data_IF_779352775732
#
_entry.id   IF_779352775732
#
_cell.length_a   1.000
_cell.length_b   1.000
_cell.length_c   1.000
_cell.angle_alpha   90.00
_cell.angle_beta   90.00
_cell.angle_gamma   90.00
#
_symmetry.space_group_name_H-M   'P 1'
#
loop_
_entity.id
_entity.type
_entity.pdbx_description
1 polymer ?
#
# COMPACT_ATOMS: atom_id res chain seq x y z
N UNK A 1 0.25 11.92 -9.77
CA UNK A 1 1.87 10.44 -10.03
C UNK A 1 1.74 10.43 -8.68
N UNK A 2 1.61 9.15 -8.14
CA UNK A 2 2.17 8.66 -6.54
C UNK A 2 3.60 8.54 -6.26
N UNK A 3 4.15 8.41 -5.63
CA UNK A 3 5.83 7.80 -5.53
C UNK A 3 5.36 6.40 -5.01
N UNK A 4 4.37 6.05 -4.59
CA UNK A 4 3.96 4.32 -4.11
C UNK A 4 3.36 3.97 -6.12
N UNK A 5 3.47 4.50 -6.68
CA UNK A 5 2.95 4.08 -7.76
C UNK A 5 1.27 4.39 -8.07
N UNK A 6 0.66 2.91 -8.19
CA UNK A 6 -0.67 3.21 -8.72
C UNK A 6 -1.55 3.67 -7.81
N UNK A 7 -2.07 4.24 -7.73
CA UNK A 7 -3.17 4.82 -6.66
C UNK A 7 -4.04 5.86 -6.90
N UNK A 8 -5.86 5.63 -6.15
CA UNK A 8 -6.75 6.40 -6.19
C UNK A 8 -7.49 5.67 -4.84
N UNK A 9 -8.52 6.62 -4.77
CA UNK A 9 -9.79 6.41 -3.41
C UNK A 9 -10.92 5.43 -4.09
N UNK A 10 -11.02 4.76 -3.09
CA UNK A 10 -12.04 4.34 -3.15
C UNK A 10 -13.12 4.97 -2.96
N UNK A 11 -15.00 4.52 -3.23
CA UNK A 11 -16.24 4.97 -3.11
C UNK A 11 -16.21 5.84 -1.27
N UNK A 12 -15.69 5.07 -0.40
CA UNK A 12 -15.53 5.51 1.23
C UNK A 12 -14.58 6.37 1.02
N UNK A 13 -13.33 7.06 0.10
CA UNK A 13 -12.51 7.63 0.16
C UNK A 13 -11.01 7.11 1.13
N UNK A 14 -10.97 5.73 0.91
CA UNK A 14 -9.83 4.73 1.60
C UNK A 14 -9.24 4.90 0.31
N UNK A 15 -7.69 4.67 0.25
CA UNK A 15 -6.96 4.97 -0.23
C UNK A 15 -6.96 3.31 -0.89
N UNK A 16 -6.72 2.92 -2.40
CA UNK A 16 -6.69 1.79 -3.36
C UNK A 16 -5.41 1.50 -3.49
N UNK A 17 -4.15 0.66 -3.19
CA UNK A 17 -3.02 0.74 -3.90
C UNK A 17 -2.70 -0.68 -3.50
N UNK A 18 -1.18 -0.80 -4.18
CA UNK A 18 -0.57 -2.07 -4.10
C UNK A 18 -0.25 -1.75 -2.56
N UNK A 19 -0.13 -3.52 -1.82
CA UNK A 19 0.55 -3.95 -0.83
C UNK A 19 1.49 -4.87 -1.14
N UNK A 20 2.37 -4.68 -0.40
CA UNK A 20 3.90 -5.06 -0.20
C UNK A 20 4.27 -6.01 0.81
N UNK A 21 4.61 -7.40 0.43
CA UNK A 21 5.57 -8.32 1.60
C UNK A 21 7.22 -7.12 2.01
N UNK A 22 7.33 -6.96 2.96
CA UNK A 22 8.32 -6.34 3.29
C UNK A 22 9.31 -7.51 3.88
N UNK A 23 10.38 -7.22 3.59
CA UNK A 23 11.82 -7.66 4.99
C UNK A 23 12.80 -6.51 5.51
N UNK A 24 12.96 -6.96 6.31
CA UNK A 24 13.90 -5.80 6.95
C UNK A 24 14.99 -6.50 6.85
N UNK A 25 15.74 -5.79 5.87
CA UNK A 25 17.21 -6.31 5.78
C UNK A 25 17.99 -5.01 6.29
N UNK A 26 19.95 -5.26 6.66
CA UNK A 26 20.67 -4.37 6.59
C UNK A 26 21.04 -3.57 5.45
N UNK A 27 20.86 -1.67 4.52
CA UNK A 27 21.31 -1.57 4.15
C UNK A 27 22.17 -1.85 3.65
N UNK A 28 22.93 -2.02 2.15
CA UNK A 28 24.19 -2.48 1.58
C UNK A 28 25.02 -1.30 2.22
N UNK A 29 24.27 0.36 1.98
CA UNK A 29 25.41 1.38 1.40
C UNK A 29 25.40 2.05 2.76
N UNK A 30 24.63 1.98 3.88
CA UNK A 30 24.66 2.76 5.02
C UNK A 30 24.87 1.86 6.23
N UNK A 31 24.30 0.86 5.98
CA UNK A 31 24.33 -0.40 7.38
C UNK A 31 23.26 -0.36 8.25
N UNK A 32 22.52 1.04 8.06
CA UNK A 32 21.27 0.55 9.08
C UNK A 32 20.58 -0.05 8.51
N UNK A 33 19.31 -0.46 9.58
CA UNK A 33 17.70 -1.24 8.89
C UNK A 33 16.83 -0.76 8.38
N UNK A 34 16.31 -1.62 7.35
CA UNK A 34 15.51 -0.79 6.03
C UNK A 34 14.55 -1.68 5.96
N UNK A 35 13.46 -1.43 4.98
CA UNK A 35 13.18 -2.17 4.38
C UNK A 35 13.07 -2.46 2.69
N UNK A 36 13.21 -4.13 2.84
CA UNK A 36 12.94 -4.58 0.99
C UNK A 36 11.86 -4.92 0.43
N UNK A 37 11.54 -4.31 -0.51
CA UNK A 37 10.11 -5.49 -1.30
C UNK A 37 10.75 -6.82 -1.73
N UNK A 38 9.72 -7.66 -1.13
CA UNK A 38 9.85 -8.98 -1.62
C UNK A 38 9.02 -9.79 -2.57
N UNK A 39 7.68 -9.02 -2.17
CA UNK A 39 6.58 -8.79 -3.38
C UNK A 39 5.52 -8.13 -3.37
N UNK A 40 4.59 -8.18 -4.22
CA UNK A 40 3.28 -7.58 -4.33
C UNK A 40 2.57 -8.52 -4.01
N UNK A 41 1.85 -8.33 -3.21
CA UNK A 41 0.65 -9.46 -2.31
C UNK A 41 -0.46 -9.16 -3.10
N UNK A 42 -1.09 -8.07 -3.07
CA UNK A 42 -2.14 -7.59 -3.69
C UNK A 42 -2.02 -6.46 -4.48
N UNK A 43 -2.69 -6.55 -5.43
CA UNK A 43 -3.07 -5.33 -6.61
C UNK A 43 -4.31 -4.40 -6.72
N UNK A 44 -4.53 -3.42 -6.68
CA UNK A 44 -5.93 -3.05 -6.62
C UNK A 44 -7.15 -3.22 -5.70
N UNK A 45 -6.35 -3.40 -4.68
CA UNK A 45 -7.17 -4.29 -3.71
C UNK A 45 -8.20 -3.07 -2.55
N UNK A 46 -9.65 -3.34 -3.07
CA UNK A 46 -10.52 -2.29 -2.32
C UNK A 46 -10.45 -3.41 -0.87
N UNK A 47 -10.43 -1.92 0.58
CA UNK A 47 -10.64 -2.16 1.46
C UNK A 47 -12.12 -2.96 1.87
N UNK A 48 -12.23 -4.13 2.96
CA UNK A 48 -12.83 -4.97 3.10
C UNK A 48 -14.41 -4.07 3.41
N UNK A 49 -14.84 -3.15 4.21
CA UNK A 49 -15.80 -2.21 4.04
C UNK A 49 -16.06 -1.20 3.34
N UNK A 50 -15.58 -0.93 1.95
CA UNK A 50 -15.80 -0.42 0.97
C UNK A 50 -18.16 -0.14 1.24
N UNK A 51 -18.29 -1.16 1.38
CA UNK A 51 -19.73 -1.23 1.09
C UNK A 51 -20.48 -0.54 2.05
N UNK A 52 -19.93 -0.79 3.56
CA UNK A 52 -20.63 -0.42 4.67
C UNK A 52 -20.21 0.48 4.97
N UNK A 53 -19.22 1.03 4.49
CA UNK A 53 -18.36 2.46 5.25
C UNK A 53 -18.91 3.90 4.19
N UNK A 54 -19.74 4.21 3.30
CA UNK A 54 -20.07 5.05 2.49
C UNK A 54 -19.81 6.37 3.07
N UNK A 55 -18.87 6.79 2.16
CA UNK A 55 -18.28 8.64 2.15
C UNK A 55 -19.89 9.82 2.52
N UNK A 56 -19.91 9.79 3.48
CA UNK A 56 -21.08 10.42 3.52
C UNK A 56 -21.14 12.24 3.71
N UNK A 57 -21.13 12.93 2.47
CA UNK A 57 -21.40 13.97 2.39
C UNK A 57 -22.63 14.85 3.00
#
# INVERSE_FOLDING_TARGET
DSVRGKFRFNTNNHPIQDWYLLEVIRDPVHGDLTNTIVATILEDHEDAYASDCPLTG
#
